data_IF_182488760272
#
_entry.id   IF_182488760272
#
_cell.length_a   1.000
_cell.length_b   1.000
_cell.length_c   1.000
_cell.angle_alpha   90.00
_cell.angle_beta   90.00
_cell.angle_gamma   90.00
#
_symmetry.space_group_name_H-M   'P 1'
#
loop_
_entity.id
_entity.type
_entity.pdbx_description
1 polymer ?
#
# COMPACT_ATOMS: atom_id res chain seq x y z
N UNK A 1 -17.75 1.17 -10.86
CA UNK A 1 -16.62 0.29 -10.39
C UNK A 1 -17.11 -0.86 -10.28
N UNK A 2 -16.46 -1.48 -11.36
CA UNK A 2 -16.10 -3.07 -11.69
C UNK A 2 -15.08 -3.62 -10.69
N UNK A 3 -15.74 -5.19 -11.05
CA UNK A 3 -14.07 -5.93 -10.22
C UNK A 3 -13.40 -6.43 -11.11
N UNK A 4 -12.16 -6.40 -10.92
CA UNK A 4 -11.09 -6.11 -11.66
C UNK A 4 -9.46 -7.06 -10.89
N UNK A 5 -9.32 -8.23 -12.30
CA UNK A 5 -8.52 -8.54 -11.56
C UNK A 5 -7.00 -7.75 -11.53
N UNK A 6 -5.80 -8.49 -10.12
CA UNK A 6 -4.86 -7.81 -10.42
C UNK A 6 -3.76 -7.82 -11.32
N UNK A 7 -3.89 -8.99 -11.74
CA UNK A 7 -3.15 -9.85 -12.69
C UNK A 7 -3.30 -8.94 -14.37
N UNK A 8 -4.29 -8.25 -14.52
CA UNK A 8 -4.88 -7.27 -15.58
C UNK A 8 -3.40 -6.42 -15.58
N UNK A 9 -2.69 -6.16 -17.10
CA UNK A 9 -1.85 -5.20 -17.23
C UNK A 9 -1.77 -3.78 -17.19
N UNK A 10 -2.90 -3.69 -17.07
CA UNK A 10 -3.43 -2.14 -16.67
C UNK A 10 -3.15 -1.64 -15.05
N UNK A 11 -3.81 -2.92 -14.68
CA UNK A 11 -3.49 -2.55 -12.98
C UNK A 11 -2.12 -2.81 -12.67
N UNK A 12 -1.43 -4.24 -12.96
CA UNK A 12 -0.03 -3.96 -13.24
C UNK A 12 0.90 -2.64 -12.96
N UNK A 13 0.65 -2.38 -14.18
CA UNK A 13 1.38 -1.17 -14.83
C UNK A 13 1.14 0.12 -13.86
N UNK A 14 -0.39 0.20 -13.49
CA UNK A 14 -0.58 1.41 -12.50
C UNK A 14 0.60 1.35 -10.82
N UNK A 15 0.06 0.31 -10.57
CA UNK A 15 0.65 -0.67 -9.45
C UNK A 15 2.31 -0.53 -9.25
N UNK A 16 3.08 -0.18 -10.46
CA UNK A 16 4.37 -0.22 -10.64
C UNK A 16 4.82 1.33 -10.67
N UNK A 17 3.63 2.20 -11.01
CA UNK A 17 4.34 3.39 -10.54
C UNK A 17 4.62 3.93 -9.00
N UNK A 18 5.07 5.02 -9.06
CA UNK A 18 5.42 5.63 -7.31
C UNK A 18 4.19 6.47 -6.98
N UNK A 19 3.24 5.91 -7.20
CA UNK A 19 2.01 6.62 -6.73
C UNK A 19 1.81 6.46 -5.08
N UNK A 20 1.29 7.43 -4.75
CA UNK A 20 0.72 6.98 -3.01
C UNK A 20 -0.62 6.34 -3.17
N UNK A 21 -0.75 5.19 -1.93
CA UNK A 21 -1.48 4.45 -0.97
C UNK A 21 -2.25 4.91 -0.23
N UNK A 22 -3.56 5.46 -0.23
CA UNK A 22 -4.00 5.56 0.84
C UNK A 22 -4.80 4.55 1.33
N UNK A 23 -3.92 4.27 2.86
CA UNK A 23 -4.37 3.13 3.75
C UNK A 23 -5.50 3.45 4.43
N UNK A 24 -6.63 3.16 4.74
CA UNK A 24 -7.58 3.04 5.63
C UNK A 24 -7.26 2.30 6.99
N UNK A 25 -7.22 1.96 8.20
CA UNK A 25 -7.18 1.17 9.06
C UNK A 25 -8.60 1.48 10.37
N UNK A 26 -8.89 1.09 10.78
CA UNK A 26 -9.84 1.22 11.78
C UNK A 26 -9.88 0.72 13.20
N UNK A 27 -9.97 1.25 14.09
CA UNK A 27 -9.65 1.15 15.86
C UNK A 27 -10.18 0.12 16.05
N UNK A 28 -9.83 -0.36 17.80
CA UNK A 28 -11.32 -1.22 18.09
C UNK A 28 -12.12 -0.70 18.71
N UNK A 29 -12.53 0.77 18.57
CA UNK A 29 -13.74 0.98 18.61
C UNK A 29 -14.07 1.89 17.79
N UNK A 30 -14.34 0.93 16.66
CA UNK A 30 -14.44 1.24 15.08
C UNK A 30 -14.19 2.95 14.51
N UNK A 31 -13.07 3.64 14.97
CA UNK A 31 -12.48 4.66 14.40
C UNK A 31 -11.82 4.65 13.42
N UNK A 32 -12.35 5.19 12.34
CA UNK A 32 -11.84 4.92 10.79
C UNK A 32 -10.39 5.75 11.40
N UNK A 33 -9.13 5.56 10.47
CA UNK A 33 -7.86 6.50 10.33
C UNK A 33 -7.45 6.19 9.23
N UNK A 34 -7.05 6.88 7.99
CA UNK A 34 -6.53 6.31 6.94
C UNK A 34 -5.26 7.76 6.34
N UNK A 35 -4.30 7.07 5.78
CA UNK A 35 -3.26 7.59 6.36
C UNK A 35 -2.38 7.70 5.01
N UNK A 36 -1.46 8.15 3.47
CA UNK A 36 -0.85 8.28 2.68
C UNK A 36 0.89 7.28 3.01
N UNK A 37 0.90 6.39 2.22
CA UNK A 37 2.06 5.65 2.53
C UNK A 37 2.84 5.21 0.59
N UNK A 38 3.36 5.24 1.35
CA UNK A 38 5.02 4.54 0.01
C UNK A 38 4.43 2.59 0.36
N UNK A 39 4.05 2.24 -1.46
CA UNK A 39 3.75 0.17 -1.24
C UNK A 39 4.71 -0.33 -2.29
N UNK A 40 5.10 -1.15 -2.12
CA UNK A 40 4.79 -2.35 -2.93
C UNK A 40 4.29 -3.44 -3.61
N UNK A 41 3.71 -3.59 -4.59
CA UNK A 41 2.96 -4.29 -5.11
C UNK A 41 3.45 -5.85 -5.78
N UNK A 42 3.43 -6.88 -5.04
CA UNK A 42 4.73 -8.18 -5.71
C UNK A 42 3.74 -9.10 -6.68
N UNK A 43 2.62 -8.61 -7.00
CA UNK A 43 1.71 -9.61 -7.56
C UNK A 43 0.50 -10.59 -6.94
N UNK A 44 0.53 -10.64 -5.79
CA UNK A 44 -0.29 -11.12 -4.88
C UNK A 44 -0.26 -10.29 -3.50
N UNK A 45 0.28 -9.34 -3.43
CA UNK A 45 0.00 -8.96 -2.12
C UNK A 45 0.49 -7.03 -2.15
N UNK A 46 -0.10 -6.65 -0.72
CA UNK A 46 0.42 -4.58 -0.98
C UNK A 46 1.40 -4.91 0.10
N UNK A 47 2.59 -4.55 0.25
CA UNK A 47 3.35 -4.06 1.06
C UNK A 47 4.00 -2.67 1.76
N UNK A 48 4.02 -2.21 2.91
CA UNK A 48 3.95 -1.29 3.20
C UNK A 48 4.64 -1.27 4.43
N UNK A 49 5.90 -0.76 4.90
CA UNK A 49 7.08 -0.43 5.37
C UNK A 49 6.53 0.92 6.06
N UNK A 50 6.40 0.41 7.87
CA UNK A 50 6.25 1.37 8.80
C UNK A 50 6.90 1.87 10.26
N UNK A 51 6.87 2.40 10.94
CA UNK A 51 7.84 2.13 12.31
C UNK A 51 6.23 1.40 13.08
N UNK A 52 7.50 0.91 14.06
CA UNK A 52 6.22 0.35 14.91
C UNK A 52 5.30 0.88 15.62
N UNK A 53 5.42 1.91 15.74
CA UNK A 53 4.56 2.52 16.85
C UNK A 53 3.49 3.71 16.03
N UNK A 54 3.58 3.29 15.32
CA UNK A 54 2.15 4.31 13.95
C UNK A 54 0.78 3.65 14.65
N UNK A 55 -0.01 4.62 14.33
CA UNK A 55 -1.28 3.82 15.08
C UNK A 55 -2.21 3.06 13.86
N UNK A 56 -1.35 3.13 12.17
CA UNK A 56 -2.43 1.74 11.49
C UNK A 56 -1.78 0.63 11.90
N UNK A 57 -0.41 0.24 12.66
CA UNK A 57 -0.26 -0.73 13.58
C UNK A 57 -0.93 -1.35 15.08
N UNK A 58 -1.22 -0.21 15.71
CA UNK A 58 -1.99 -0.34 16.76
C UNK A 58 -3.50 -0.85 16.26
N UNK A 59 -3.84 -0.78 15.35
CA UNK A 59 -5.26 -0.48 14.43
C UNK A 59 -5.24 -1.92 14.00
N UNK A 60 -3.63 -2.41 13.24
CA UNK A 60 -4.04 -3.38 12.38
C UNK A 60 -4.28 -4.77 13.51
N UNK A 61 -3.63 -4.85 14.56
CA UNK A 61 -3.11 -5.63 15.72
C UNK A 61 -4.65 -6.28 16.33
N UNK A 62 -5.65 -4.96 16.29
CA UNK A 62 -6.78 -5.20 16.80
C UNK A 62 -8.32 -5.42 15.70
N UNK A 63 -7.64 -5.24 14.75
CA UNK A 63 -8.67 -5.17 13.53
C UNK A 63 -8.13 -5.44 12.21
N UNK A 64 -7.60 -6.35 11.84
CA UNK A 64 -6.99 -6.79 10.39
C UNK A 64 -7.32 -6.42 9.10
N UNK A 65 -9.02 -6.10 9.41
CA UNK A 65 -9.74 -5.73 8.43
C UNK A 65 -9.22 -4.12 7.70
N UNK A 66 -8.81 -3.95 6.37
CA UNK A 66 -8.67 -2.69 5.39
C UNK A 66 -8.73 -2.55 4.53
N UNK A 67 -9.13 -1.16 4.21
CA UNK A 67 -9.42 -0.56 2.50
C UNK A 67 -8.35 0.02 2.10
N UNK A 68 -8.03 0.19 0.78
CA UNK A 68 -7.09 0.65 -0.05
C UNK A 68 -7.23 1.44 -0.84
N UNK A 69 -6.77 2.49 -1.37
CA UNK A 69 -7.23 3.08 -3.02
C UNK A 69 -5.38 3.79 -3.49
N UNK A 70 -4.90 3.05 -4.85
CA UNK A 70 -3.71 3.58 -5.23
C UNK A 70 -4.17 4.63 -6.24
N UNK A 71 -4.20 5.55 -6.31
CA UNK A 71 -4.61 6.35 -7.72
C UNK A 71 -3.99 7.37 -7.99
N UNK A 72 -4.00 7.95 -9.49
CA UNK A 72 -3.47 8.85 -9.79
C UNK A 72 -4.05 10.43 -9.17
N UNK A 73 -3.38 11.55 -9.11
CA UNK A 73 -3.49 12.96 -8.57
C UNK A 73 -3.66 13.94 -9.69
N UNK A 74 -3.76 13.57 -10.99
CA UNK A 74 -4.10 14.16 -12.08
C UNK A 74 -4.50 13.23 -13.18
N UNK A 75 -5.35 14.00 -14.31
CA UNK A 75 -6.30 13.29 -15.30
C UNK A 75 -5.23 12.96 -16.32
N UNK A 76 -5.75 11.85 -16.85
CA UNK A 76 -7.59 10.96 -16.68
C UNK A 76 -6.58 10.06 -14.93
N UNK A 77 -8.02 10.46 -14.26
CA UNK A 77 -8.06 9.66 -12.76
C UNK A 77 -8.18 8.42 -12.93
N UNK A 78 -7.05 7.45 -12.84
CA UNK A 78 -7.01 6.08 -12.72
C UNK A 78 -6.87 5.77 -11.13
N UNK A 79 -7.51 4.66 -10.82
CA UNK A 79 -6.89 3.73 -9.55
C UNK A 79 -7.64 2.40 -9.29
N UNK A 80 -7.40 1.86 -8.32
CA UNK A 80 -7.63 0.36 -8.09
C UNK A 80 -7.77 0.82 -6.46
N UNK A 81 -9.33 0.62 -6.29
CA UNK A 81 -9.59 0.29 -4.46
C UNK A 81 -9.63 -1.48 -4.27
N UNK A 82 -9.17 -1.59 -3.13
CA UNK A 82 -8.77 -2.76 -2.41
C UNK A 82 -9.38 -3.02 -0.71
N UNK A 83 -10.04 -3.64 -0.87
CA UNK A 83 -10.75 -4.10 0.52
C UNK A 83 -9.93 -5.71 0.88
N UNK A 84 -9.27 -5.70 2.10
CA UNK A 84 -8.75 -6.80 2.40
C UNK A 84 -7.72 -6.92 3.71
N UNK A 85 -7.69 -7.87 4.18
CA UNK A 85 -6.84 -8.75 5.36
C UNK A 85 -5.42 -7.95 5.43
N UNK A 86 -4.81 -7.15 6.50
CA UNK A 86 -3.70 -7.14 6.63
C UNK A 86 -2.78 -7.50 8.15
N UNK A 87 -1.66 -8.26 8.04
CA UNK A 87 -1.25 -9.00 8.74
C UNK A 87 0.60 -7.95 9.18
N UNK A 88 0.70 -8.01 10.52
CA UNK A 88 2.08 -7.36 10.44
C UNK A 88 3.07 -8.42 10.10
N UNK A 89 4.35 -8.04 9.57
CA UNK A 89 5.50 -9.21 9.34
C UNK A 89 6.81 -8.86 9.77
N UNK A 90 7.41 -9.33 10.45
CA UNK A 90 9.00 -8.88 10.83
C UNK A 90 9.96 -9.04 10.25
N UNK A 91 10.15 -10.19 9.17
CA UNK A 91 10.38 -10.98 8.47
C UNK A 91 10.81 -10.42 7.52
N UNK A 92 12.54 -10.36 6.61
CA UNK A 92 12.43 -9.69 5.56
C UNK A 92 12.24 -8.04 5.09
N UNK A 93 11.94 -7.61 6.77
CA UNK A 93 11.76 -5.68 6.41
C UNK A 93 12.96 -5.58 6.01
N UNK A 94 14.18 -5.36 5.63
CA UNK A 94 15.00 -4.88 5.36
C UNK A 94 14.95 -4.65 3.74
N UNK A 95 14.10 -6.38 3.40
CA UNK A 95 14.66 -6.11 1.76
C UNK A 95 13.25 -5.56 1.14
N UNK A 96 12.22 -5.88 1.89
CA UNK A 96 10.88 -5.22 1.48
C UNK A 96 11.36 -3.72 1.55
N UNK A 97 11.70 -3.29 2.46
CA UNK A 97 11.71 -1.56 2.72
C UNK A 97 12.74 -1.10 1.91
N UNK A 98 13.63 -1.44 1.32
CA UNK A 98 14.70 -1.40 0.00
C UNK A 98 13.97 -1.32 -1.19
N UNK A 99 13.54 -2.03 -1.84
CA UNK A 99 12.26 -2.08 -2.74
C UNK A 99 11.40 -1.43 -2.31
N UNK A 100 10.69 -0.82 -1.52
CA UNK A 100 10.28 0.32 -1.09
C UNK A 100 10.68 1.17 -1.46
N UNK A 101 11.46 1.86 -1.06
CA UNK A 101 12.44 3.23 -1.21
C UNK A 101 12.96 2.97 -2.79
N UNK A 102 13.55 2.12 -3.46
CA UNK A 102 14.21 2.27 -5.03
C UNK A 102 13.05 2.42 -5.46
N UNK A 103 11.60 1.66 -5.62
CA UNK A 103 10.30 2.42 -6.44
C UNK A 103 10.19 3.90 -6.17
N UNK A 104 10.58 5.14 -5.12
CA UNK A 104 9.84 6.07 -4.69
C UNK A 104 11.19 7.00 -4.82
N UNK A 105 12.62 6.32 -4.75
CA UNK A 105 13.58 7.48 -4.90
C UNK A 105 14.07 7.37 -5.52
N UNK A 106 14.84 8.45 -6.36
CA UNK A 106 16.12 8.49 -7.80
C UNK A 106 17.63 7.53 -7.12
N UNK A 107 17.67 6.51 -8.21
CA UNK A 107 19.09 5.44 -8.03
C UNK A 107 20.30 6.11 -7.04
N UNK A 108 20.56 7.36 -7.28
CA UNK A 108 21.61 8.64 -6.84
C UNK A 108 21.51 8.88 -4.98
N UNK A 109 19.85 8.73 -4.24
CA UNK A 109 19.52 8.81 -3.28
C UNK A 109 19.11 7.87 -2.42
N UNK A 110 18.40 6.90 -3.03
CA UNK A 110 17.86 5.95 -2.57
C UNK A 110 18.25 5.59 -1.09
N UNK A 111 19.61 4.84 -1.50
CA UNK A 111 20.54 4.55 -0.56
C UNK A 111 20.34 5.10 1.21
N UNK A 112 20.67 6.44 0.90
CA UNK A 112 20.25 7.37 2.19
C UNK A 112 19.00 8.15 2.60
N UNK A 113 17.79 7.76 2.18
CA UNK A 113 16.91 7.50 2.23
C UNK A 113 16.58 6.33 3.36
N UNK A 114 17.09 5.14 2.67
CA UNK A 114 16.88 3.88 3.28
C UNK A 114 17.28 3.82 4.40
N UNK A 115 18.51 3.93 4.84
CA UNK A 115 19.14 4.44 6.15
C UNK A 115 18.66 5.30 7.02
N UNK A 116 18.00 6.22 6.77
CA UNK A 116 17.69 7.39 7.16
C UNK A 116 16.13 6.66 7.63
N UNK A 117 15.39 5.77 7.09
CA UNK A 117 13.89 5.38 7.60
C UNK A 117 14.57 3.80 8.23
N UNK A 118 15.86 3.24 8.16
CA UNK A 118 16.07 2.09 9.19
C UNK A 118 16.95 2.56 10.54
N UNK A 119 16.89 3.92 10.67
CA UNK A 119 17.61 4.29 12.24
C UNK A 119 15.85 4.15 13.15
N UNK A 120 14.87 4.10 12.93
CA UNK A 120 13.82 3.56 13.20
C UNK A 120 13.17 2.01 13.66
N UNK A 121 12.86 1.29 14.21
CA UNK A 121 12.31 -0.10 14.23
C UNK A 121 10.85 -0.12 13.58
N UNK A 122 11.03 -1.01 12.61
CA UNK A 122 10.26 -1.08 11.57
C UNK A 122 9.31 -2.21 11.33
N UNK A 123 8.09 -2.43 10.96
CA UNK A 123 7.17 -3.29 10.71
C UNK A 123 6.67 -3.49 9.05
N UNK A 124 6.58 -4.67 8.80
CA UNK A 124 5.57 -4.40 7.39
C UNK A 124 4.38 -5.30 7.77
N UNK A 125 3.49 -4.16 7.19
CA UNK A 125 2.04 -4.42 6.45
C UNK A 125 1.85 -5.22 5.22
N UNK A 126 1.69 -6.44 5.54
CA UNK A 126 1.34 -7.22 4.11
C UNK A 126 0.06 -7.59 4.36
N UNK A 127 -0.87 -6.95 3.07
CA UNK A 127 -2.39 -6.53 2.80
C UNK A 127 -2.79 -8.09 2.02
N UNK A 128 -3.31 -9.04 2.50
CA UNK A 128 -4.26 -9.43 0.90
C UNK A 128 -5.78 -9.11 0.33
N UNK A 129 -5.46 -9.20 -0.68
CA UNK A 129 -6.57 -8.29 -1.29
C UNK A 129 -7.73 -9.57 -1.22
N UNK A 130 -8.90 -9.09 -1.09
CA UNK A 130 -10.40 -9.59 -1.45
C UNK A 130 -11.55 -9.37 -1.99
N UNK A 131 -11.21 -8.17 -2.05
CA UNK A 131 -12.16 -7.34 -3.25
C UNK A 131 -11.49 -6.35 -3.88
N UNK A 132 -11.33 -6.32 -5.35
CA UNK A 132 -10.44 -5.24 -6.14
C UNK A 132 -11.42 -3.98 -7.00
N UNK A 133 -11.37 -2.84 -7.17
CA UNK A 133 -12.20 -2.32 -7.80
C UNK A 133 -11.68 -1.21 -8.84
N UNK A 134 -11.77 -1.29 -9.73
CA UNK A 134 -11.48 -0.32 -10.68
C UNK A 134 -12.15 0.80 -10.87
N UNK A 135 -11.90 2.01 -10.17
CA UNK A 135 -12.68 3.64 -10.29
C UNK A 135 -12.64 4.13 -12.01
N UNK A 136 -11.73 3.51 -13.29
CA UNK A 136 -12.04 4.08 -14.40
C UNK A 136 -13.76 2.72 -15.25
N UNK A 137 -14.42 2.94 -14.16
CA UNK A 137 -15.31 2.24 -15.10
C UNK A 137 -16.13 3.32 -16.04
N UNK A 138 -16.06 4.49 -15.69
CA UNK A 138 -16.39 5.27 -17.33
C UNK A 138 -16.16 5.07 -18.84
N UNK A 139 -16.24 4.45 -19.31
CA UNK A 139 -16.38 4.47 -20.92
C UNK A 139 -17.04 2.27 -20.90
N UNK A 140 -17.45 3.08 -21.55
CA UNK A 140 -17.88 2.04 -22.95
C UNK A 140 -19.96 1.51 -22.64
N UNK A 141 -20.39 3.12 -22.63
CA UNK A 141 -21.61 2.44 -23.77
C UNK A 141 -21.37 3.49 -24.84
#
# INVERSE_FOLDING_TARGET
MVKVDLRDPKIIGLLSKPLLLRLATVSGDCIPHVSSVWFLFDGGFFWVSTSVDRLKVKNIMKNPRVALIVDTDTQPYEGVIVEGLAELVHEGVRDVTRRIVEKYVPKNQWSHTFDELMRYPRVLIRIRPSKVLDIMSYRRL
#
